data_IF_224262612939
#
_entry.id   IF_224262612939
#
_cell.length_a   1.000
_cell.length_b   1.000
_cell.length_c   1.000
_cell.angle_alpha   90.00
_cell.angle_beta   90.00
_cell.angle_gamma   90.00
#
_symmetry.space_group_name_H-M   'P 1'
#
loop_
_entity.id
_entity.type
_entity.pdbx_description
1 polymer ?
#
# COMPACT_ATOMS: atom_id res chain seq x y z
N UNK A 1 -41.29 -0.84 8.82
CA UNK A 1 -39.89 -1.02 8.35
C UNK A 1 -39.72 -1.85 10.22
N UNK A 2 -39.44 -2.59 10.60
CA UNK A 2 -38.78 -3.61 12.10
C UNK A 2 -37.88 -3.26 12.30
N UNK A 3 -37.21 -3.82 14.15
CA UNK A 3 -36.65 -3.27 14.81
C UNK A 3 -35.05 -4.65 13.85
N UNK A 4 -34.99 -5.25 13.39
CA UNK A 4 -34.30 -6.12 12.73
C UNK A 4 -33.42 -5.39 11.51
N UNK A 5 -34.63 -4.55 10.72
CA UNK A 5 -33.97 -3.78 9.49
C UNK A 5 -33.09 -2.64 10.51
N UNK A 6 -33.02 -1.84 10.81
CA UNK A 6 -32.35 -0.78 11.63
C UNK A 6 -31.18 -1.79 12.38
N UNK A 7 -30.80 -3.03 13.00
CA UNK A 7 -29.69 -3.71 13.33
C UNK A 7 -28.66 -4.03 11.99
N UNK A 8 -29.20 -4.40 10.99
CA UNK A 8 -28.87 -4.99 9.78
C UNK A 8 -28.31 -3.40 9.01
N UNK A 9 -29.26 -2.05 9.01
CA UNK A 9 -28.38 -0.90 8.57
C UNK A 9 -27.27 -0.67 9.57
N UNK A 10 -27.94 -0.20 10.99
CA UNK A 10 -26.41 -0.27 12.01
C UNK A 10 -25.20 -1.11 11.75
N UNK A 11 -25.00 -2.12 11.47
CA UNK A 11 -24.14 -3.19 10.90
C UNK A 11 -23.29 -2.86 9.74
N UNK A 12 -24.20 -2.57 8.75
CA UNK A 12 -23.98 -1.83 7.82
C UNK A 12 -22.74 -0.34 7.60
N UNK A 13 -23.36 0.40 8.40
CA UNK A 13 -22.98 1.34 8.74
C UNK A 13 -21.28 1.55 9.16
N UNK A 14 -21.66 0.01 10.41
CA UNK A 14 -19.79 0.28 10.94
C UNK A 14 -18.99 -0.40 10.05
N UNK A 15 -19.09 -1.32 9.36
CA UNK A 15 -18.72 -1.80 8.55
C UNK A 15 -18.08 -0.80 7.64
N UNK A 16 -19.12 -0.52 6.99
CA UNK A 16 -18.71 0.97 5.68
C UNK A 16 -17.76 2.01 6.23
N UNK A 17 -18.54 2.10 7.53
CA UNK A 17 -17.12 3.25 8.16
C UNK A 17 -15.90 2.81 8.82
N UNK A 18 -15.73 1.66 9.35
CA UNK A 18 -14.44 1.09 9.31
C UNK A 18 -13.42 0.59 7.82
N UNK A 19 -14.46 0.42 7.14
CA UNK A 19 -13.42 0.49 5.64
C UNK A 19 -12.85 1.67 5.45
N UNK A 20 -14.03 2.66 4.91
CA UNK A 20 -13.76 4.15 4.58
C UNK A 20 -12.66 4.50 5.17
N UNK A 21 -12.86 4.47 6.72
CA UNK A 21 -11.03 4.85 7.36
C UNK A 21 -9.80 4.39 7.00
N UNK A 22 -10.14 2.83 6.99
CA UNK A 22 -8.58 2.48 6.76
C UNK A 22 -8.18 2.47 5.53
N UNK A 23 -9.11 2.76 4.16
CA UNK A 23 -9.11 3.22 3.13
C UNK A 23 -8.82 4.53 2.79
N UNK A 24 -9.32 5.46 3.44
CA UNK A 24 -9.04 7.22 3.52
C UNK A 24 -7.03 6.98 4.25
N UNK A 25 -6.93 6.39 5.01
CA UNK A 25 -5.75 5.86 5.78
C UNK A 25 -4.77 5.52 4.90
N UNK A 26 -5.34 4.64 4.17
CA UNK A 26 -3.93 3.81 3.07
C UNK A 26 -3.78 4.78 2.17
N UNK A 27 -4.67 5.76 1.56
CA UNK A 27 -4.50 6.29 0.23
C UNK A 27 -3.37 6.84 0.20
N UNK A 28 -2.97 7.91 0.84
CA UNK A 28 -1.45 8.26 0.70
C UNK A 28 -0.38 7.27 0.77
N UNK A 29 -0.61 6.34 1.47
CA UNK A 29 0.86 5.56 1.62
C UNK A 29 0.59 4.06 0.14
N UNK A 30 -0.39 3.88 -0.04
CA UNK A 30 -0.71 2.93 -0.71
C UNK A 30 -0.76 3.37 -2.59
N UNK A 31 -1.94 4.02 -2.56
CA UNK A 31 -2.57 4.36 -3.80
C UNK A 31 -1.72 5.32 -4.35
N UNK A 32 -1.61 6.59 -3.30
CA UNK A 32 -0.97 7.56 -4.25
C UNK A 32 0.21 7.75 -4.61
N UNK A 33 1.13 6.98 -4.06
CA UNK A 33 2.58 6.61 -4.33
C UNK A 33 2.49 5.70 -5.89
N UNK A 34 1.62 4.70 -5.55
CA UNK A 34 0.99 3.88 -7.05
C UNK A 34 0.55 4.93 -8.35
N UNK A 35 -0.22 5.97 -8.18
CA UNK A 35 -0.75 6.61 -8.81
C UNK A 35 0.32 7.55 -9.65
N UNK A 36 1.18 8.15 -8.81
CA UNK A 36 2.58 9.06 -8.81
C UNK A 36 3.69 8.46 -8.77
N UNK A 37 4.46 7.39 -9.51
CA UNK A 37 5.52 6.30 -9.48
C UNK A 37 6.56 7.27 -9.77
N UNK A 38 6.64 8.54 -10.75
CA UNK A 38 7.96 9.05 -11.05
C UNK A 38 8.28 9.92 -9.98
N UNK A 39 7.55 10.22 -9.94
CA UNK A 39 8.31 11.54 -8.01
C UNK A 39 8.91 10.15 -7.16
N UNK A 40 8.16 9.33 -6.90
CA UNK A 40 8.92 8.32 -5.90
C UNK A 40 9.89 7.43 -6.54
N UNK A 41 10.07 6.80 -7.88
CA UNK A 41 11.03 6.13 -8.47
C UNK A 41 12.71 7.58 -8.41
N UNK A 42 11.88 8.33 -8.99
CA UNK A 42 13.28 9.18 -8.57
C UNK A 42 14.25 9.57 -7.26
N UNK A 43 13.23 9.87 -6.24
CA UNK A 43 13.69 9.33 -5.12
C UNK A 43 14.58 8.79 -4.58
N UNK A 44 13.57 6.92 -4.89
CA UNK A 44 14.52 5.81 -4.72
C UNK A 44 15.78 5.98 -5.71
N UNK A 45 15.60 6.55 -6.30
CA UNK A 45 16.63 6.10 -7.77
C UNK A 45 18.16 6.91 -6.48
N UNK A 46 18.00 8.13 -6.72
CA UNK A 46 18.51 8.93 -5.79
C UNK A 46 19.07 8.56 -4.42
N UNK A 47 18.45 7.94 -3.58
CA UNK A 47 18.31 7.09 -2.31
C UNK A 47 19.67 6.09 -2.53
N UNK A 48 18.99 5.09 -3.82
CA UNK A 48 19.91 3.93 -3.83
C UNK A 48 21.37 4.03 -4.81
N UNK A 49 21.53 4.81 -4.96
CA UNK A 49 22.55 5.28 -6.51
C UNK A 49 23.73 4.71 -6.14
N UNK A 50 24.29 4.31 -4.55
CA UNK A 50 25.31 3.68 -4.09
C UNK A 50 25.30 1.80 -3.10
N UNK A 51 23.84 1.66 -3.51
CA UNK A 51 23.03 0.31 -2.64
C UNK A 51 23.78 -0.39 -3.76
N UNK A 52 24.45 -1.36 -3.76
CA UNK A 52 24.30 -3.00 -4.44
C UNK A 52 23.23 -3.88 -3.46
N UNK A 53 22.23 -3.84 -4.07
CA UNK A 53 21.21 -4.60 -2.95
C UNK A 53 21.40 -6.16 -3.36
N UNK A 54 22.23 -6.65 -3.73
CA UNK A 54 23.26 -7.71 -3.63
C UNK A 54 24.05 -8.12 -2.89
N UNK A 55 24.74 -7.19 -2.35
CA UNK A 55 25.87 -7.01 -1.33
C UNK A 55 25.55 -7.01 0.11
N UNK A 56 24.17 -5.81 -0.48
CA UNK A 56 23.39 -5.62 1.23
C UNK A 56 22.47 -6.93 2.21
N UNK A 57 22.09 -7.90 1.18
CA UNK A 57 20.97 -8.81 1.36
C UNK A 57 22.61 -10.03 1.72
N UNK A 58 21.77 -10.57 3.24
CA UNK A 58 22.44 -11.73 3.78
C UNK A 58 22.62 -13.21 2.33
N UNK A 59 23.43 -14.19 2.32
CA UNK A 59 23.77 -14.92 1.66
C UNK A 59 22.69 -15.93 1.45
N UNK A 60 22.31 -16.34 0.51
CA UNK A 60 21.10 -17.06 -0.45
C UNK A 60 19.74 -16.47 -0.53
N UNK A 61 19.21 -15.62 0.25
CA UNK A 61 17.87 -14.90 0.07
C UNK A 61 18.00 -14.24 -1.27
N UNK A 62 16.55 -14.88 -1.52
CA UNK A 62 15.64 -14.06 -2.89
C UNK A 62 15.69 -12.57 -2.39
N UNK A 63 16.42 -11.42 -3.85
CA UNK A 63 16.45 -9.94 -4.29
C UNK A 63 15.08 -9.39 -3.72
N UNK A 64 14.32 -8.97 -2.80
CA UNK A 64 13.47 -7.95 -1.97
C UNK A 64 13.08 -7.87 -3.73
N UNK A 65 11.50 -7.86 -3.46
CA UNK A 65 10.71 -7.24 -4.82
C UNK A 65 10.56 -5.75 -4.93
N UNK A 66 11.04 -5.18 -5.98
CA UNK A 66 10.90 -3.73 -6.08
C UNK A 66 9.89 -3.24 -6.31
N UNK A 67 8.61 -2.50 -5.75
CA UNK A 67 6.89 -2.47 -6.01
C UNK A 67 6.96 -1.75 -6.82
N UNK A 68 7.90 -1.24 -7.57
CA UNK A 68 7.70 -0.91 -8.92
C UNK A 68 8.37 -1.18 -10.26
N UNK A 69 8.77 -2.50 -9.66
CA UNK A 69 9.18 -3.54 -10.31
C UNK A 69 8.57 -3.91 -11.55
N UNK A 70 9.19 -4.21 -13.20
CA UNK A 70 8.20 -4.38 -14.14
C UNK A 70 7.81 -5.83 -14.22
N UNK A 71 6.66 -6.41 -14.57
CA UNK A 71 6.51 -7.94 -14.87
C UNK A 71 7.15 -8.11 -15.89
N UNK A 72 7.76 -9.08 -15.62
CA UNK A 72 8.74 -10.13 -16.83
C UNK A 72 8.01 -10.33 -18.17
#
# INVERSE_FOLDING_TARGET
>A
MDRSYFKKLSRFAIYGTFIGLISVTLYPIVIYPMLNPDYYKKIQAENRKNIKQEDIQPGNMKIWSDPFDRKK
#
